data_IF_543315651847
#
_entry.id   IF_543315651847
#
_cell.length_a   1.000
_cell.length_b   1.000
_cell.length_c   1.000
_cell.angle_alpha   90.00
_cell.angle_beta   90.00
_cell.angle_gamma   90.00
#
_symmetry.space_group_name_H-M   'P 1'
#
loop_
_entity.id
_entity.type
_entity.pdbx_description
1 polymer ?
#
# COMPACT_ATOMS: atom_id res chain seq x y z
N UNK A 1 -30.78 24.49 -4.33
CA UNK A 1 -30.22 23.78 -2.89
C UNK A 1 -28.67 23.03 -2.76
N UNK A 2 -28.00 23.57 -2.74
CA UNK A 2 -26.84 22.81 -2.66
C UNK A 2 -26.74 21.77 -1.02
N UNK A 3 -26.82 21.19 -1.74
CA UNK A 3 -26.91 20.14 -0.31
C UNK A 3 -25.49 20.11 0.72
N UNK A 4 -24.88 20.89 1.31
CA UNK A 4 -23.96 20.71 2.42
C UNK A 4 -23.59 19.84 2.96
N UNK A 5 -22.67 19.11 2.38
CA UNK A 5 -21.86 17.79 2.62
C UNK A 5 -21.63 17.67 4.04
N UNK A 6 -22.28 16.37 5.00
CA UNK A 6 -21.94 16.29 6.20
C UNK A 6 -20.78 16.25 6.92
N UNK A 7 -20.56 17.24 7.51
CA UNK A 7 -18.60 17.25 7.90
C UNK A 7 -18.15 15.92 8.08
N UNK A 8 -19.18 14.64 8.31
CA UNK A 8 -17.89 13.34 8.04
C UNK A 8 -17.77 12.75 7.17
N UNK A 9 -18.57 12.94 5.79
CA UNK A 9 -18.36 13.15 4.55
C UNK A 9 -16.98 13.57 4.35
N UNK A 10 -16.94 15.10 4.58
CA UNK A 10 -15.75 15.69 4.28
C UNK A 10 -14.37 15.61 4.75
N UNK A 11 -14.43 14.64 6.41
CA UNK A 11 -13.13 13.81 7.07
C UNK A 11 -12.91 12.89 6.36
N UNK A 12 -13.98 11.43 5.90
CA UNK A 12 -14.04 10.56 5.03
C UNK A 12 -12.92 10.75 4.03
N UNK A 13 -13.56 11.51 3.27
CA UNK A 13 -12.44 12.08 1.80
C UNK A 13 -10.98 12.20 1.65
N UNK A 14 -10.92 13.56 3.06
CA UNK A 14 -9.85 13.56 3.58
C UNK A 14 -8.90 12.86 4.29
N UNK A 15 -9.30 11.64 4.75
CA UNK A 15 -8.91 10.60 4.80
C UNK A 15 -8.17 9.63 3.62
N UNK A 16 -8.92 9.51 2.64
CA UNK A 16 -8.66 8.47 2.02
C UNK A 16 -7.70 9.31 0.71
N UNK A 17 -7.95 11.06 0.35
CA UNK A 17 -6.93 11.37 0.26
C UNK A 17 -5.34 11.31 0.79
N UNK A 18 -5.49 10.85 1.80
CA UNK A 18 -4.13 10.88 2.86
C UNK A 18 -3.46 9.46 2.49
N UNK A 19 -4.61 8.40 2.40
CA UNK A 19 -3.97 7.23 2.22
C UNK A 19 -3.41 7.10 1.05
N UNK A 20 -4.42 7.41 -0.34
CA UNK A 20 -3.93 7.62 -1.78
C UNK A 20 -2.28 8.11 -1.69
N UNK A 21 -1.90 9.35 -1.03
CA UNK A 21 -0.54 9.93 -1.17
C UNK A 21 0.62 9.34 -0.38
N UNK A 22 -0.21 8.47 0.61
CA UNK A 22 0.59 7.10 1.66
C UNK A 22 0.87 5.88 0.46
N UNK A 23 0.12 5.59 -0.04
CA UNK A 23 -0.14 4.38 -1.32
C UNK A 23 1.05 4.66 -2.30
N UNK A 24 0.66 6.52 -2.93
CA UNK A 24 1.81 6.67 -4.26
C UNK A 24 3.11 6.93 -3.54
N UNK A 25 3.38 7.71 -2.53
CA UNK A 25 4.76 7.21 -1.91
C UNK A 25 5.20 5.75 -1.63
N UNK A 26 4.63 5.02 -1.13
CA UNK A 26 5.05 3.80 -0.62
C UNK A 26 5.11 2.59 -1.88
N UNK A 27 4.44 2.75 -3.35
CA UNK A 27 4.12 2.39 -4.61
C UNK A 27 6.00 3.13 -5.13
N UNK A 28 5.96 4.60 -5.26
CA UNK A 28 7.21 4.93 -5.72
C UNK A 28 8.58 4.54 -5.24
N UNK A 29 8.42 4.21 -3.27
CA UNK A 29 9.78 3.62 -2.58
C UNK A 29 10.41 2.73 -3.25
N UNK A 30 10.21 1.46 -3.39
CA UNK A 30 11.12 0.65 -4.18
C UNK A 30 11.56 0.96 -5.69
N UNK A 31 10.66 1.72 -6.25
CA UNK A 31 11.51 1.78 -7.84
C UNK A 31 12.47 3.05 -7.57
N UNK A 32 12.54 3.89 -6.67
CA UNK A 32 13.44 5.17 -6.14
C UNK A 32 14.73 4.15 -5.69
N UNK A 33 14.41 3.40 -4.87
CA UNK A 33 15.93 2.50 -4.15
C UNK A 33 16.55 2.37 -5.13
N UNK A 34 15.75 1.20 -6.02
CA UNK A 34 16.48 0.58 -7.20
C UNK A 34 17.12 1.19 -8.21
N UNK A 35 16.67 2.29 -8.70
CA UNK A 35 17.37 3.71 -9.69
C UNK A 35 18.43 4.32 -8.67
N UNK A 36 18.62 4.45 -7.05
CA UNK A 36 19.74 5.05 -6.61
C UNK A 36 20.25 4.58 -5.77
N UNK A 37 19.78 3.52 -4.62
CA UNK A 37 20.49 3.44 -3.75
C UNK A 37 20.81 1.66 -3.76
N UNK A 38 19.80 1.52 -4.18
CA UNK A 38 20.09 -0.51 -4.66
C UNK A 38 19.78 -1.44 -2.82
N UNK A 39 18.98 -0.58 -2.33
CA UNK A 39 18.64 -1.18 -0.90
C UNK A 39 18.19 -2.62 -0.62
N UNK A 40 17.29 -2.67 -1.85
CA UNK A 40 16.79 -3.89 -1.95
C UNK A 40 17.66 -4.76 -2.57
N UNK A 41 18.76 -4.41 -3.39
CA UNK A 41 19.75 -5.13 -3.98
C UNK A 41 20.86 -5.64 -3.22
N UNK A 42 21.37 -4.95 -1.87
CA UNK A 42 21.81 -5.12 -0.72
C UNK A 42 21.13 -5.88 0.14
N UNK A 43 19.61 -5.90 0.25
CA UNK A 43 19.11 -6.68 0.99
C UNK A 43 19.01 -8.31 0.24
N UNK A 44 18.59 -8.29 -0.69
CA UNK A 44 18.87 -9.54 -2.00
C UNK A 44 20.23 -9.98 -1.18
N UNK A 45 21.22 -9.59 -1.41
CA UNK A 45 23.07 -9.70 -1.55
C UNK A 45 22.98 -10.63 0.38
N UNK A 46 22.65 -9.72 0.90
CA UNK A 46 22.55 -10.30 2.61
C UNK A 46 21.80 -11.98 2.59
N UNK A 47 20.62 -12.03 2.25
CA UNK A 47 20.18 -13.05 2.21
C UNK A 47 20.60 -14.72 1.72
N UNK A 48 21.01 -13.65 0.23
CA UNK A 48 21.72 -14.74 -0.74
C UNK A 48 23.39 -14.05 -1.14
N UNK A 49 24.94 -14.67 0.08
CA UNK A 49 25.92 -14.02 -0.25
C UNK A 49 26.72 -14.79 -1.75
N UNK A 50 25.98 -15.80 -1.32
CA UNK A 50 26.86 -16.48 -2.89
C UNK A 50 26.22 -16.60 -4.10
N UNK A 51 25.29 -15.50 -4.28
CA UNK A 51 24.34 -15.90 -5.78
C UNK A 51 25.19 -14.86 -6.53
N UNK A 52 24.67 -15.27 -7.94
CA UNK A 52 25.88 -14.65 -8.93
C UNK A 52 25.11 -13.05 -9.03
N UNK A 53 25.39 -11.92 -9.55
CA UNK A 53 24.76 -10.53 -9.78
C UNK A 53 23.55 -10.92 -10.69
N UNK A 54 23.46 -11.34 -11.52
CA UNK A 54 22.26 -11.35 -12.44
C UNK A 54 20.77 -12.38 -11.60
N UNK A 55 20.99 -13.39 -10.63
CA UNK A 55 20.18 -13.65 -9.62
C UNK A 55 19.96 -12.61 -8.82
N UNK A 56 20.57 -12.17 -8.16
CA UNK A 56 20.18 -11.05 -7.68
C UNK A 56 19.45 -9.66 -7.29
N UNK A 57 20.02 -9.05 -8.63
CA UNK A 57 19.56 -8.36 -9.85
C UNK A 57 17.71 -8.85 -10.25
N UNK A 58 17.52 -10.29 -10.72
CA UNK A 58 16.61 -10.76 -11.02
C UNK A 58 15.38 -10.83 -9.74
N UNK A 59 15.75 -11.08 -8.56
CA UNK A 59 14.99 -11.35 -7.36
C UNK A 59 14.35 -10.47 -6.85
N UNK A 60 15.69 -8.80 -6.29
CA UNK A 60 15.40 -7.25 -6.51
C UNK A 60 14.19 -7.33 -7.33
N UNK A 61 14.56 -7.31 -8.55
CA UNK A 61 13.08 -6.47 -9.48
C UNK A 61 12.17 -7.07 -9.38
N UNK A 62 11.96 -8.99 -8.92
CA UNK A 62 10.74 -9.01 -8.67
C UNK A 62 10.21 -8.87 -7.29
N UNK A 63 10.90 -8.16 -6.56
CA UNK A 63 10.43 -7.73 -4.96
C UNK A 63 9.57 -6.23 -5.39
N UNK A 64 10.25 -5.55 -6.24
CA UNK A 64 10.54 -4.03 -6.57
C UNK A 64 8.71 -3.99 -7.65
N UNK A 65 9.02 -5.07 -8.46
CA UNK A 65 7.62 -5.52 -9.59
C UNK A 65 6.71 -6.10 -8.47
N UNK A 66 6.62 -6.83 -7.44
CA UNK A 66 5.45 -6.51 -6.87
C UNK A 66 4.99 -5.85 -6.23
N UNK A 67 5.72 -5.14 -4.94
CA UNK A 67 5.62 -3.31 -4.22
C UNK A 67 4.40 -2.42 -5.28
N UNK A 68 5.36 -2.29 -6.73
CA UNK A 68 4.53 -1.53 -7.41
C UNK A 68 3.93 -1.77 -8.45
N UNK A 69 3.00 -3.07 -8.24
CA UNK A 69 1.89 -3.41 -8.57
C UNK A 69 0.72 -3.99 -7.68
N UNK A 70 1.28 -4.54 -6.26
CA UNK A 70 0.66 -3.71 -5.09
C UNK A 70 0.08 -2.38 -5.26
N UNK A 71 0.95 -1.28 -5.14
CA UNK A 71 0.98 -0.27 -4.89
C UNK A 71 -0.30 0.55 -6.05
N UNK A 72 0.15 -0.10 -7.45
CA UNK A 72 -0.92 0.92 -8.24
C UNK A 72 -2.23 -0.29 -8.56
N UNK A 73 -2.65 -1.13 -7.77
CA UNK A 73 -4.08 -1.66 -7.36
C UNK A 73 -4.72 -0.82 -6.28
N UNK A 74 -3.57 -0.81 -5.16
CA UNK A 74 -3.91 0.14 -4.23
C UNK A 74 -4.23 1.61 -4.66
N UNK A 75 -3.77 2.54 -5.66
CA UNK A 75 -3.80 3.76 -5.59
C UNK A 75 -5.63 3.75 -6.73
N UNK A 76 -5.72 2.31 -7.74
CA UNK A 76 -6.80 2.20 -8.11
C UNK A 76 -7.97 2.24 -7.18
N UNK A 77 -8.11 1.82 -5.91
CA UNK A 77 -9.11 0.99 -5.44
C UNK A 77 -9.60 2.53 -4.62
N UNK A 78 -8.09 3.00 -4.27
CA UNK A 78 -8.36 4.41 -3.52
C UNK A 78 -9.14 5.83 -3.80
N UNK A 79 -8.58 5.84 -5.67
CA UNK A 79 -9.61 6.32 -6.75
C UNK A 79 -10.98 5.96 -6.84
N UNK A 80 -10.94 5.03 -6.31
CA UNK A 80 -12.86 4.56 -6.86
C UNK A 80 -13.42 4.71 -5.88
N UNK A 81 -12.94 4.60 -4.30
CA UNK A 81 -13.51 4.75 -2.83
C UNK A 81 -13.91 6.05 -3.03
N UNK A 82 -13.14 6.76 -3.56
CA UNK A 82 -13.01 8.75 -3.75
C UNK A 82 -14.28 9.36 -4.41
N UNK A 83 -14.37 8.34 -5.51
CA UNK A 83 -15.01 8.48 -6.71
C UNK A 83 -16.45 8.21 -6.29
N UNK A 84 -16.66 7.16 -5.58
CA UNK A 84 -18.13 6.42 -4.46
C UNK A 84 -18.45 7.39 -3.48
N UNK A 85 -17.51 8.20 -2.73
CA UNK A 85 -17.57 8.92 -1.49
C UNK A 85 -18.41 10.34 -1.67
N UNK A 86 -17.55 10.64 -2.54
CA UNK A 86 -18.26 11.80 -3.44
C UNK A 86 -19.51 11.85 -3.96
N UNK A 87 -20.21 10.87 -4.23
CA UNK A 87 -21.10 10.50 -4.92
C UNK A 87 -22.25 9.96 -4.05
N UNK A 88 -21.57 9.88 -2.67
CA UNK A 88 -22.56 9.08 -1.48
C UNK A 88 -23.35 8.51 -1.96
N UNK A 89 -22.71 7.50 -2.46
CA UNK A 89 -23.07 5.95 -3.24
C UNK A 89 -23.14 5.13 -1.76
N UNK A 90 -24.44 4.33 -1.38
CA UNK A 90 -23.88 3.47 -0.13
C UNK A 90 -22.98 2.16 -0.61
N UNK A 91 -22.69 1.33 -1.66
CA UNK A 91 -21.92 0.85 -1.85
C UNK A 91 -20.98 0.68 -1.49
N UNK A 92 -20.22 2.13 -1.56
CA UNK A 92 -18.56 2.69 -0.86
C UNK A 92 -18.59 1.82 0.26
N UNK A 93 -19.35 1.94 0.87
CA UNK A 93 -19.25 1.51 2.93
C UNK A 93 -18.64 -0.21 2.30
N UNK A 94 -19.08 -0.54 1.59
CA UNK A 94 -18.84 -2.22 1.31
C UNK A 94 -17.57 -2.52 0.50
N UNK A 95 -17.33 -1.60 -0.29
CA UNK A 95 -16.14 -1.70 -1.16
C UNK A 95 -14.70 -1.13 -0.26
N UNK A 96 -15.30 -0.25 0.40
CA UNK A 96 -13.91 0.58 0.85
C UNK A 96 -13.47 -0.37 2.42
N UNK A 97 -15.01 -1.41 2.73
CA UNK A 97 -14.16 -2.16 3.77
C UNK A 97 -13.52 -3.47 3.18
N UNK A 98 -13.81 -3.85 2.14
CA UNK A 98 -13.34 -4.98 1.28
C UNK A 98 -11.93 -4.85 1.02
N UNK A 99 -11.54 -3.57 0.39
CA UNK A 99 -10.60 -2.92 0.07
C UNK A 99 -9.10 -2.35 1.05
N UNK A 100 -10.05 -2.31 2.18
CA UNK A 100 -8.70 -2.56 3.53
C UNK A 100 -8.14 -3.53 4.16
N UNK A 101 -9.35 -4.74 4.08
CA UNK A 101 -9.22 -5.82 4.43
C UNK A 101 -8.18 -6.66 3.87
N UNK A 102 -8.07 -6.22 2.15
CA UNK A 102 -7.24 -6.59 1.23
C UNK A 102 -5.97 -5.98 1.71
N UNK A 103 -6.11 -4.62 1.86
CA UNK A 103 -4.84 -3.86 1.78
C UNK A 103 -4.43 -4.58 3.43
N UNK A 104 -4.84 -4.30 4.47
CA UNK A 104 -4.27 -4.91 5.60
C UNK A 104 -3.69 -6.11 5.66
N UNK A 105 -4.08 -7.57 5.32
CA UNK A 105 -3.53 -8.48 4.65
C UNK A 105 -2.37 -8.31 3.82
N UNK A 106 -2.36 -7.52 3.07
CA UNK A 106 -1.16 -7.81 2.37
C UNK A 106 -0.06 -6.62 2.25
N UNK A 107 -0.81 -5.68 3.63
CA UNK A 107 0.98 -4.95 4.49
C UNK A 107 0.90 -6.14 5.90
N UNK A 108 -0.17 -6.79 6.86
CA UNK A 108 0.39 -8.00 7.50
C UNK A 108 1.32 -9.09 7.25
N UNK A 109 1.46 -9.29 5.39
CA UNK A 109 1.89 -10.08 4.81
C UNK A 109 2.94 -10.06 4.56
N UNK A 110 3.41 -8.70 3.98
CA UNK A 110 4.78 -8.13 3.77
C UNK A 110 5.97 -7.66 5.11
N UNK A 111 5.14 -7.74 6.47
CA UNK A 111 5.48 -7.84 7.51
C UNK A 111 6.17 -8.70 8.28
N UNK A 112 5.53 -10.24 7.75
CA UNK A 112 5.57 -11.45 8.30
C UNK A 112 6.11 -12.51 7.87
N UNK A 113 6.57 -12.13 6.75
CA UNK A 113 6.54 -13.06 5.37
C UNK A 113 8.11 -13.57 5.28
N UNK A 114 8.07 -14.47 5.83
CA UNK A 114 9.74 -15.40 5.69
C UNK A 114 9.94 -16.64 4.22
N UNK A 115 10.83 -16.42 4.37
CA UNK A 115 10.88 -17.37 3.07
C UNK A 115 12.48 -17.94 2.57
N UNK A 116 12.84 -18.77 2.50
CA UNK A 116 14.69 -19.23 1.93
C UNK A 116 15.21 -18.66 3.01
N UNK A 117 16.47 -18.07 2.05
CA UNK A 117 17.40 -17.66 3.70
C UNK A 117 16.49 -16.14 3.95
N UNK A 118 15.44 -15.52 3.62
CA UNK A 118 14.84 -14.24 4.09
C UNK A 118 14.51 -14.41 5.75
N UNK A 119 14.56 -13.94 6.62
CA UNK A 119 13.92 -13.66 7.93
C UNK A 119 12.80 -12.75 7.32
N UNK A 120 12.59 -12.06 6.80
CA UNK A 120 11.60 -11.49 6.25
C UNK A 120 11.96 -10.95 4.38
N UNK A 121 10.98 -11.65 3.35
CA UNK A 121 11.42 -11.54 2.04
C UNK A 121 10.95 -9.64 1.80
N UNK A 122 10.50 -8.82 2.35
CA UNK A 122 10.83 -8.03 1.92
C UNK A 122 11.09 -6.94 3.25
N UNK A 123 11.77 -6.09 2.47
CA UNK A 123 12.88 -5.40 3.93
C UNK A 123 11.79 -4.27 4.90
N UNK A 124 11.93 -4.25 6.29
CA UNK A 124 11.99 -3.75 7.40
C UNK A 124 11.53 -2.05 7.02
N UNK A 125 12.09 -1.62 6.07
CA UNK A 125 11.90 -0.25 5.84
C UNK A 125 10.51 0.04 4.66
N UNK A 126 10.63 -0.99 4.05
CA UNK A 126 9.84 -0.97 2.51
C UNK A 126 8.31 -1.86 3.23
N UNK A 127 8.33 -2.53 3.45
CA UNK A 127 7.22 -3.15 5.11
C UNK A 127 6.61 -2.08 5.72
N UNK A 128 7.25 -1.37 6.47
CA UNK A 128 6.83 -0.31 7.30
C UNK A 128 6.20 0.43 6.32
N UNK A 129 6.62 1.28 5.39
CA UNK A 129 6.23 1.95 4.24
C UNK A 129 4.87 1.31 3.96
N UNK A 130 4.92 0.30 3.52
CA UNK A 130 2.89 -0.31 2.93
C UNK A 130 2.26 -0.53 3.94
N UNK A 131 2.58 -0.66 5.11
CA UNK A 131 1.33 -0.67 6.37
C UNK A 131 0.83 1.21 6.58
N UNK A 132 1.50 1.86 6.36
CA UNK A 132 1.09 3.08 6.48
C UNK A 132 -0.15 3.72 6.31
N UNK A 133 -0.88 3.21 4.54
CA UNK A 133 -2.24 3.57 3.91
C UNK A 133 -3.44 2.78 4.83
N UNK A 134 -2.68 1.35 5.54
CA UNK A 134 -3.78 1.10 6.20
C UNK A 134 -4.31 1.61 7.24
N UNK A 135 -3.58 1.94 8.07
CA UNK A 135 -3.99 3.39 9.04
C UNK A 135 -5.38 4.40 8.43
N UNK A 136 -4.73 5.17 7.85
CA UNK A 136 -5.75 5.54 6.68
C UNK A 136 -6.74 4.99 6.12
N UNK A 137 -6.91 3.83 5.62
CA UNK A 137 -7.86 2.94 5.36
C UNK A 137 -8.51 2.54 6.59
N UNK A 138 -8.31 2.10 7.47
CA UNK A 138 -8.89 2.26 8.77
C UNK A 138 -9.66 3.39 9.33
N UNK A 139 -8.94 4.49 9.04
CA UNK A 139 -9.80 5.68 9.82
C UNK A 139 -11.09 6.21 8.58
N UNK A 140 -10.75 6.33 7.41
CA UNK A 140 -11.49 6.09 6.39
C UNK A 140 -12.99 5.18 6.23
N UNK A 141 -12.73 3.68 6.85
CA UNK A 141 -13.59 3.04 6.96
C UNK A 141 -14.87 3.49 8.43
N UNK A 142 -13.99 4.08 9.21
CA UNK A 142 -14.74 3.73 10.26
C UNK A 142 -15.59 5.36 10.27
N UNK A 143 -15.22 6.34 9.84
CA UNK A 143 -15.68 7.43 9.10
C UNK A 143 -16.61 6.99 8.27
N UNK A 144 -16.35 6.46 7.30
CA UNK A 144 -17.77 5.95 5.85
C UNK A 144 -18.79 5.13 7.18
N UNK A 145 -18.48 4.47 7.98
CA UNK A 145 -19.79 4.00 8.70
C UNK A 145 -20.45 4.54 10.01
N UNK A 146 -19.91 5.77 10.20
CA UNK A 146 -20.37 6.42 11.43
C UNK A 146 -21.11 7.87 10.71
N UNK A 147 -21.37 7.59 9.49
CA UNK A 147 -22.10 8.45 8.63
C UNK A 147 -23.54 7.92 8.24
#
# INVERSE_FOLDING_TARGET
>A
MAATALPETGKAVRAMYIGLALTVLAALAPLIDVATVDGLGAHVRSAYPNWPDDLVATDRNAIAGYLAVIGALGIAGWLWSIVGARKHARWVRVVSTIMFSLGASVALLNLSLSGGAYTNVIPPLHSALGALPALAGLAAVVLLWKR
#
